data_IF_198049554201
#
_entry.id   IF_198049554201
#
_cell.length_a   1.000
_cell.length_b   1.000
_cell.length_c   1.000
_cell.angle_alpha   90.00
_cell.angle_beta   90.00
_cell.angle_gamma   90.00
#
_symmetry.space_group_name_H-M   'P 1'
#
loop_
_entity.id
_entity.type
_entity.pdbx_description
1 polymer ?
#
# COMPACT_ATOMS: atom_id res chain seq x y z
N UNK A 1 11.15 -14.00 13.22
CA UNK A 1 11.67 -14.62 14.54
C UNK A 1 12.02 -13.69 15.83
N UNK A 2 12.86 -12.65 15.63
CA UNK A 2 12.90 -11.92 16.89
C UNK A 2 11.35 -11.44 17.46
N UNK A 3 10.39 -10.92 16.57
CA UNK A 3 9.37 -10.59 17.97
C UNK A 3 8.28 -11.50 17.87
N UNK A 4 8.08 -12.57 17.28
CA UNK A 4 7.71 -13.84 17.62
C UNK A 4 8.46 -14.13 18.91
N UNK A 5 9.74 -14.16 18.93
CA UNK A 5 10.66 -14.43 20.14
C UNK A 5 10.14 -13.84 21.63
N UNK A 6 10.19 -12.75 21.57
CA UNK A 6 9.58 -11.76 21.95
C UNK A 6 8.17 -11.76 22.65
N UNK A 7 7.28 -12.21 21.77
CA UNK A 7 5.91 -12.21 22.29
C UNK A 7 5.77 -13.98 23.24
N UNK A 8 6.56 -14.84 22.96
CA UNK A 8 6.71 -16.41 23.34
C UNK A 8 7.12 -15.80 24.90
N UNK A 9 8.58 -15.61 24.60
CA UNK A 9 9.22 -14.87 25.84
C UNK A 9 8.14 -14.30 27.17
N UNK A 10 7.61 -13.15 26.36
CA UNK A 10 6.77 -12.07 27.62
C UNK A 10 5.16 -13.03 28.15
N UNK A 11 4.90 -13.82 27.27
CA UNK A 11 3.80 -15.04 27.34
C UNK A 11 4.36 -15.79 28.26
N UNK A 12 5.43 -16.71 28.45
CA UNK A 12 5.79 -17.88 29.36
C UNK A 12 6.06 -16.77 30.56
N UNK A 13 6.68 -15.86 30.99
CA UNK A 13 7.19 -15.01 31.98
C UNK A 13 5.78 -14.31 32.67
N UNK A 14 4.76 -14.16 31.74
CA UNK A 14 3.15 -13.23 31.53
C UNK A 14 3.11 -13.14 33.46
N UNK A 15 3.25 -13.79 34.47
CA UNK A 15 3.35 -13.76 35.73
C UNK A 15 3.45 -12.75 36.20
N UNK A 16 5.10 -12.32 35.80
CA UNK A 16 5.88 -11.01 36.26
C UNK A 16 5.97 -10.53 35.34
N UNK A 17 5.45 -10.33 34.05
CA UNK A 17 5.45 -9.23 32.96
C UNK A 17 3.86 -8.50 32.51
N UNK A 18 2.81 -8.87 32.84
CA UNK A 18 1.56 -8.90 31.79
C UNK A 18 0.41 -8.76 33.44
N UNK A 19 0.53 -9.60 34.45
CA UNK A 19 -0.96 -9.72 35.16
C UNK A 19 -0.17 -9.13 36.61
N UNK A 20 -1.41 -8.72 37.44
CA UNK A 20 -1.27 -7.80 38.51
C UNK A 20 -1.34 -8.99 39.46
N UNK A 21 -0.82 -8.85 41.06
CA UNK A 21 -1.48 -10.11 41.68
C UNK A 21 -2.74 -9.99 42.19
N UNK A 22 -3.70 -9.22 41.92
CA UNK A 22 -4.78 -8.96 42.36
C UNK A 22 -5.63 -10.00 41.15
N UNK A 23 -5.23 -9.67 39.51
CA UNK A 23 -5.43 -10.97 38.97
C UNK A 23 -5.24 -12.15 39.01
N UNK A 24 -3.91 -12.32 39.62
CA UNK A 24 -3.34 -13.77 39.99
C UNK A 24 -4.38 -14.48 40.95
N UNK A 25 -4.21 -13.09 42.27
CA UNK A 25 -5.38 -14.14 43.33
C UNK A 25 -6.68 -14.33 42.86
N UNK A 26 -7.28 -14.05 42.16
CA UNK A 26 -9.02 -14.66 41.51
C UNK A 26 -8.73 -16.09 41.36
N UNK A 27 -9.18 -17.01 41.98
CA UNK A 27 -9.37 -18.01 41.58
C UNK A 27 -10.22 -18.60 40.36
N UNK A 28 -10.94 -17.81 39.93
CA UNK A 28 -11.16 -17.53 38.29
C UNK A 28 -10.17 -17.67 36.93
N UNK A 29 -9.44 -17.13 37.52
CA UNK A 29 -8.29 -16.20 36.35
C UNK A 29 -7.40 -17.62 35.87
N UNK A 30 -7.53 -17.74 34.79
CA UNK A 30 -6.53 -18.59 34.57
C UNK A 30 -5.80 -18.19 33.55
N UNK A 31 -4.52 -18.66 34.11
CA UNK A 31 -3.38 -17.33 33.41
C UNK A 31 -2.75 -18.19 32.47
N UNK A 32 -2.85 -19.27 32.37
CA UNK A 32 -2.31 -19.83 30.53
C UNK A 32 -3.14 -19.36 29.73
N UNK A 33 -4.16 -19.21 29.78
CA UNK A 33 -5.37 -18.88 29.19
C UNK A 33 -5.34 -17.45 28.64
N UNK A 34 -4.72 -16.81 29.77
CA UNK A 34 -4.54 -15.39 29.67
C UNK A 34 -3.92 -14.84 28.84
N UNK A 35 -2.25 -15.27 28.98
CA UNK A 35 -1.34 -14.95 28.38
C UNK A 35 -1.57 -15.62 27.19
N UNK A 36 -2.03 -16.88 27.05
CA UNK A 36 -1.91 -16.80 25.20
C UNK A 36 -3.11 -16.13 24.55
N UNK A 37 -4.08 -15.44 24.99
CA UNK A 37 -5.00 -14.76 24.49
C UNK A 37 -4.31 -13.11 24.37
N UNK A 38 -3.08 -12.98 25.16
CA UNK A 38 -2.55 -11.69 24.86
C UNK A 38 -1.64 -12.02 23.86
N UNK A 39 -0.73 -12.99 23.73
CA UNK A 39 0.24 -13.33 22.78
C UNK A 39 -0.48 -13.42 21.12
N UNK A 40 -1.64 -13.87 20.87
CA UNK A 40 -2.34 -13.80 19.87
C UNK A 40 -3.24 -12.40 19.76
N UNK A 41 -3.15 -11.52 20.90
CA UNK A 41 -4.46 -10.81 20.41
C UNK A 41 -4.20 -9.74 19.34
N UNK A 42 -3.40 -9.67 18.43
CA UNK A 42 -3.15 -8.73 17.32
C UNK A 42 -3.93 -9.47 16.01
N UNK A 43 -3.64 -10.56 16.49
CA UNK A 43 -4.51 -11.08 15.32
C UNK A 43 -5.97 -11.05 15.16
N UNK A 44 -6.82 -10.35 16.13
CA UNK A 44 -8.02 -9.50 16.44
C UNK A 44 -7.94 -8.36 15.56
N UNK A 45 -6.45 -7.60 15.36
CA UNK A 45 -6.53 -6.12 15.03
C UNK A 45 -7.33 -5.95 13.94
N UNK A 46 -8.23 -4.88 13.65
CA UNK A 46 -8.58 -4.42 12.71
C UNK A 46 -8.00 -3.93 11.58
N UNK A 47 -6.78 -3.12 12.18
CA UNK A 47 -5.94 -2.38 11.05
C UNK A 47 -5.02 -3.33 10.39
N UNK A 48 -4.78 -4.59 10.98
CA UNK A 48 -3.49 -5.70 10.76
C UNK A 48 -4.63 -6.68 9.59
N UNK A 49 -5.97 -6.37 9.28
CA UNK A 49 -6.55 -7.46 8.65
C UNK A 49 -6.91 -5.85 7.47
N UNK A 50 -6.91 -4.93 7.46
CA UNK A 50 -7.61 -4.30 6.65
C UNK A 50 -5.95 -4.01 5.91
N UNK A 51 -4.71 -4.18 6.37
CA UNK A 51 -3.28 -4.18 5.65
C UNK A 51 -3.71 -5.35 4.40
N UNK A 52 -3.73 -6.58 5.10
CA UNK A 52 -4.15 -7.52 4.79
C UNK A 52 -5.22 -7.70 3.10
N UNK A 53 -5.93 -6.91 3.62
CA UNK A 53 -7.20 -6.75 2.85
C UNK A 53 -6.42 -6.13 1.65
N UNK A 54 -5.41 -4.73 1.66
CA UNK A 54 -4.95 -3.92 0.86
C UNK A 54 -4.03 -5.33 -0.21
N UNK A 55 -3.25 -5.56 0.10
CA UNK A 55 -2.30 -6.82 -0.24
C UNK A 55 -3.08 -8.16 -1.22
N UNK A 56 -4.35 -8.08 -1.00
CA UNK A 56 -5.39 -8.99 -1.72
C UNK A 56 -5.41 -7.80 -2.97
N UNK A 57 -6.35 -6.90 -2.95
CA UNK A 57 -6.34 -5.73 -3.92
C UNK A 57 -4.90 -6.04 -4.52
N UNK A 58 -4.18 -5.40 -4.27
CA UNK A 58 -2.89 -5.28 -5.21
C UNK A 58 -2.48 -7.14 -5.61
N UNK A 59 -2.75 -7.70 -5.31
CA UNK A 59 -2.42 -9.61 -5.95
C UNK A 59 -3.89 -9.05 -7.19
N UNK A 60 -5.02 -8.71 -7.02
CA UNK A 60 -5.90 -8.47 -8.02
C UNK A 60 -5.33 -7.69 -9.19
N UNK A 61 -5.11 -6.64 -8.69
CA UNK A 61 -4.33 -5.56 -9.71
C UNK A 61 -2.94 -6.80 -10.83
N UNK A 62 -2.32 -7.25 -10.06
CA UNK A 62 -0.74 -7.50 -11.02
C UNK A 62 -1.76 -8.89 -11.75
N UNK A 63 -2.32 -9.81 -10.88
CA UNK A 63 -3.21 -11.02 -11.94
C UNK A 63 -3.66 -10.50 -12.94
N UNK A 64 -4.67 -9.55 -12.91
CA UNK A 64 -5.60 -8.63 -14.21
C UNK A 64 -5.01 -7.96 -15.19
N UNK A 65 -3.66 -7.36 -14.65
CA UNK A 65 -3.18 -6.52 -15.65
C UNK A 65 -3.62 -4.89 -16.14
N UNK A 66 -4.48 -4.87 -14.77
CA UNK A 66 -5.36 -3.62 -15.17
C UNK A 66 -4.77 -2.38 -15.20
N UNK A 67 -3.31 -2.39 -14.19
CA UNK A 67 -2.33 -1.18 -13.66
C UNK A 67 -1.66 -1.11 -14.69
N UNK A 68 -1.38 -2.11 -15.92
CA UNK A 68 -0.50 -1.80 -16.94
C UNK A 68 -1.38 -1.55 -18.00
N UNK A 69 -2.51 -1.97 -18.16
CA UNK A 69 -3.51 -1.05 -19.29
C UNK A 69 -3.13 0.29 -18.84
N UNK A 70 -4.17 0.67 -17.44
CA UNK A 70 -4.22 1.90 -16.78
C UNK A 70 -3.21 3.27 -17.45
N UNK A 71 -1.71 2.32 -16.95
CA UNK A 71 -0.87 3.39 -17.56
C UNK A 71 -0.59 3.26 -18.37
N UNK A 72 -0.86 2.35 -19.73
CA UNK A 72 -0.63 2.40 -21.26
C UNK A 72 -1.46 3.50 -21.77
N UNK A 73 -2.97 3.44 -21.68
CA UNK A 73 -3.67 4.55 -21.70
C UNK A 73 -3.29 6.04 -21.38
N UNK A 74 -3.03 5.99 -20.22
CA UNK A 74 -2.30 7.66 -19.78
C UNK A 74 -0.96 8.02 -20.55
N UNK A 75 0.00 6.99 -21.07
CA UNK A 75 1.08 7.19 -21.80
C UNK A 75 0.82 6.96 -23.33
N UNK A 76 -0.55 7.01 -23.91
CA UNK A 76 -1.04 6.61 -25.50
C UNK A 76 -1.38 8.15 -25.44
N UNK A 77 -2.20 8.65 -24.54
CA UNK A 77 -2.36 9.96 -24.44
C UNK A 77 -1.62 11.57 -24.27
N UNK A 78 -1.49 11.34 -23.16
CA UNK A 78 -0.14 12.06 -22.91
C UNK A 78 1.75 12.26 -22.94
N UNK A 79 1.73 10.61 -23.63
CA UNK A 79 2.87 10.43 -23.78
C UNK A 79 3.82 11.75 -25.10
N UNK A 80 3.62 12.39 -25.85
CA UNK A 80 4.14 12.58 -26.42
C UNK A 80 4.78 13.83 -26.65
N UNK A 81 4.87 14.90 -25.21
CA UNK A 81 5.80 15.63 -24.51
C UNK A 81 6.57 15.36 -23.84
N UNK A 82 7.39 15.27 -23.18
CA UNK A 82 8.47 14.84 -21.62
C UNK A 82 7.99 15.27 -20.82
N UNK A 83 7.36 16.59 -20.55
CA UNK A 83 6.60 16.85 -19.29
C UNK A 83 5.22 16.14 -18.98
N UNK A 84 4.53 16.37 -20.05
CA UNK A 84 2.72 15.23 -20.14
C UNK A 84 3.14 13.73 -19.84
N UNK A 85 4.57 13.30 -20.20
CA UNK A 85 4.63 12.06 -19.87
C UNK A 85 4.77 11.94 -18.66
N UNK A 86 5.60 12.83 -17.90
CA UNK A 86 5.49 12.91 -16.58
C UNK A 86 4.48 12.79 -15.60
N UNK A 87 3.45 14.05 -16.25
CA UNK A 87 2.31 13.67 -15.86
C UNK A 87 1.67 12.31 -16.09
N UNK A 88 2.08 11.79 -16.93
CA UNK A 88 1.10 10.45 -17.23
C UNK A 88 1.59 9.54 -16.59
N UNK A 89 2.85 9.25 -15.85
CA UNK A 89 3.25 8.67 -15.34
C UNK A 89 2.76 8.55 -13.59
N UNK A 90 2.85 9.96 -13.35
CA UNK A 90 1.92 10.73 -12.13
C UNK A 90 0.68 10.18 -11.65
N UNK A 91 -0.23 10.36 -12.48
CA UNK A 91 -1.33 10.15 -12.46
C UNK A 91 -2.10 8.25 -12.41
N UNK A 92 -0.79 7.90 -13.55
CA UNK A 92 -1.16 6.22 -13.47
C UNK A 92 -0.96 6.00 -12.43
N UNK A 93 0.24 6.27 -11.24
CA UNK A 93 0.41 5.84 -9.81
C UNK A 93 -0.53 6.40 -9.10
N UNK A 94 -0.68 7.65 -9.28
CA UNK A 94 -2.01 8.08 -8.27
C UNK A 94 -3.00 7.34 -8.17
N UNK A 95 -3.80 7.23 -9.26
CA UNK A 95 -4.89 6.25 -9.45
C UNK A 95 -4.49 4.70 -9.30
N UNK A 96 -3.25 3.93 -8.89
CA UNK A 96 -2.99 2.78 -8.36
C UNK A 96 -2.60 3.08 -6.86
N UNK A 97 -2.19 4.22 -6.20
CA UNK A 97 -2.32 4.07 -4.99
C UNK A 97 -2.75 3.51 -4.07
N UNK A 98 -4.24 3.90 -4.25
CA UNK A 98 -5.21 4.16 -2.87
C UNK A 98 -5.83 2.60 -2.41
N UNK A 99 -5.19 1.39 -3.63
CA UNK A 99 -5.33 0.19 -3.68
C UNK A 99 -4.38 -0.95 -3.58
N UNK A 100 -3.35 -0.44 -4.00
CA UNK A 100 -1.64 -0.73 -4.00
C UNK A 100 -1.01 -0.69 -2.42
N UNK A 101 -1.08 -1.59 -1.26
CA UNK A 101 -0.40 -1.39 -0.19
C UNK A 101 0.88 -1.41 -0.04
N UNK A 102 1.95 -1.40 -0.94
CA UNK A 102 2.97 -0.80 -1.09
C UNK A 102 3.76 -0.70 -2.50
N UNK A 103 4.17 0.68 -2.14
CA UNK A 103 4.84 1.56 -3.13
C UNK A 103 5.70 0.67 -4.15
N UNK A 104 6.37 -0.22 -3.69
CA UNK A 104 7.35 -0.78 -4.30
C UNK A 104 7.07 -1.67 -5.07
N UNK A 105 5.85 -2.22 -4.77
CA UNK A 105 4.51 -3.52 -5.85
C UNK A 105 4.36 -2.22 -7.27
N UNK A 106 3.89 -0.90 -6.48
CA UNK A 106 3.13 0.17 -7.58
C UNK A 106 4.01 0.20 -8.60
N UNK A 107 5.25 1.31 -7.67
CA UNK A 107 6.04 1.59 -8.62
C UNK A 107 7.20 0.72 -9.13
N UNK A 108 7.62 -0.31 -8.54
CA UNK A 108 8.29 -0.98 -9.27
C UNK A 108 8.09 -2.37 -10.00
N UNK A 109 6.95 -2.54 -9.44
CA UNK A 109 6.14 -3.78 -10.63
C UNK A 109 5.16 -3.44 -11.44
N UNK A 110 4.11 -2.52 -11.41
CA UNK A 110 3.42 -1.86 -12.03
C UNK A 110 3.84 -0.57 -13.17
N UNK A 111 4.34 0.37 -12.75
CA UNK A 111 4.77 1.25 -13.46
C UNK A 111 6.24 1.15 -14.05
N UNK A 112 7.09 0.51 -13.30
CA UNK A 112 8.49 1.00 -13.81
C UNK A 112 8.50 -0.24 -14.68
N UNK A 113 8.27 -1.22 -15.33
CA UNK A 113 8.05 -1.65 -16.57
C UNK A 113 7.87 -1.23 -17.88
N UNK A 114 6.56 -0.55 -17.64
CA UNK A 114 6.13 0.59 -18.68
C UNK A 114 7.26 1.49 -18.65
N UNK A 115 8.04 2.37 -17.59
CA UNK A 115 8.57 3.95 -17.89
C UNK A 115 9.84 3.15 -18.68
N UNK A 116 10.94 1.64 -18.08
CA UNK A 116 12.03 0.91 -18.45
C UNK A 116 12.10 0.77 -19.99
N UNK A 117 10.85 0.43 -20.46
CA UNK A 117 10.70 0.31 -21.78
C UNK A 117 10.77 1.90 -23.00
N UNK A 118 10.76 3.18 -21.89
CA UNK A 118 10.76 4.55 -22.86
C UNK A 118 11.95 5.00 -23.36
N UNK A 119 12.82 5.09 -22.38
CA UNK A 119 14.06 5.47 -22.67
C UNK A 119 14.99 5.24 -23.92
N UNK A 120 14.76 3.75 -23.79
CA UNK A 120 15.42 3.62 -25.27
C UNK A 120 14.67 3.66 -26.68
N UNK A 121 13.42 4.48 -26.39
CA UNK A 121 13.01 5.07 -27.67
C UNK A 121 13.36 6.34 -27.72
N UNK A 122 13.90 7.11 -27.15
CA UNK A 122 15.27 8.40 -27.10
C UNK A 122 16.32 7.92 -27.16
N UNK A 123 16.88 6.59 -27.42
CA UNK A 123 18.39 6.18 -27.61
C UNK A 123 18.67 6.22 -26.01
N UNK A 124 17.91 6.84 -25.11
CA UNK A 124 18.47 7.29 -23.71
C UNK A 124 18.78 5.81 -23.01
N UNK A 125 19.59 5.72 -22.48
CA UNK A 125 20.66 4.03 -22.01
C UNK A 125 20.85 4.78 -20.39
N UNK A 126 20.64 3.59 -19.63
CA UNK A 126 21.47 3.43 -17.79
C UNK A 126 22.53 3.96 -18.19
N UNK A 127 23.68 4.25 -17.31
CA UNK A 127 25.10 4.48 -16.75
C UNK A 127 25.48 4.95 -17.95
N UNK A 128 25.05 6.10 -19.28
CA UNK A 128 25.45 6.44 -19.92
C UNK A 128 25.17 7.46 -20.30
N UNK A 129 25.85 9.03 -21.12
CA UNK A 129 25.90 10.43 -21.03
C UNK A 129 23.84 10.68 -21.00
N UNK A 130 24.04 9.68 -22.46
CA UNK A 130 22.22 9.75 -22.98
C UNK A 130 21.50 9.71 -21.88
N UNK A 131 21.37 9.18 -20.26
CA UNK A 131 20.36 9.04 -19.32
C UNK A 131 19.62 10.22 -19.49
N UNK A 132 20.34 11.40 -19.54
CA UNK A 132 19.19 12.67 -19.41
C UNK A 132 18.78 13.35 -20.60
N UNK A 133 18.63 12.15 -21.59
CA UNK A 133 17.31 12.33 -22.47
C UNK A 133 16.09 12.41 -22.77
N UNK A 134 15.98 11.46 -21.82
CA UNK A 134 14.92 11.57 -20.92
C UNK A 134 14.87 10.45 -19.49
N UNK A 135 15.43 9.14 -19.69
CA UNK A 135 15.44 8.32 -18.78
C UNK A 135 15.64 8.65 -17.37
N UNK A 136 16.59 9.65 -16.89
CA UNK A 136 16.58 10.10 -15.72
C UNK A 136 15.65 11.01 -15.07
N UNK A 137 14.93 12.02 -16.02
CA UNK A 137 13.80 12.51 -15.41
C UNK A 137 12.66 11.76 -15.20
N UNK A 138 12.35 10.24 -16.47
CA UNK A 138 11.10 9.83 -15.72
C UNK A 138 11.40 9.04 -14.72
N UNK A 139 12.78 8.77 -14.04
CA UNK A 139 13.28 8.20 -12.95
C UNK A 139 12.76 8.85 -11.99
N UNK A 140 13.24 10.04 -11.60
CA UNK A 140 12.78 10.84 -10.44
C UNK A 140 11.61 11.42 -10.56
N UNK A 141 10.53 11.40 -11.60
CA UNK A 141 9.19 11.70 -11.39
C UNK A 141 8.04 10.51 -11.43
N UNK A 142 8.72 8.94 -11.31
CA UNK A 142 8.51 7.80 -10.77
C UNK A 142 8.47 7.55 -9.31
N UNK A 143 9.86 7.94 -8.76
CA UNK A 143 10.11 7.37 -7.53
C UNK A 143 9.62 9.07 -6.39
N UNK A 144 9.34 10.38 -7.31
CA UNK A 144 8.64 10.78 -6.49
C UNK A 144 7.20 10.92 -6.25
N UNK A 145 6.81 10.67 -7.73
CA UNK A 145 5.31 10.35 -7.57
C UNK A 145 4.90 9.69 -6.75
N UNK A 146 5.21 8.29 -6.59
CA UNK A 146 5.07 7.39 -5.42
C UNK A 146 5.01 7.36 -4.25
N UNK A 147 6.21 8.76 -3.84
CA UNK A 147 6.22 8.70 -2.68
C UNK A 147 5.33 9.93 -1.83
N UNK A 148 4.48 10.98 -2.97
CA UNK A 148 3.94 11.82 -2.75
C UNK A 148 2.04 10.91 -2.96
N UNK A 149 2.06 9.98 -3.80
CA UNK A 149 0.69 9.16 -3.42
C UNK A 149 0.58 8.20 -2.35
N UNK A 150 1.94 7.16 -1.98
CA UNK A 150 2.45 6.72 -0.77
C UNK A 150 1.53 7.81 0.55
N UNK A 151 1.98 8.90 0.73
CA UNK A 151 1.76 10.04 2.06
C UNK A 151 0.14 10.45 1.57
N UNK A 152 -0.67 10.56 0.57
CA UNK A 152 -1.95 10.86 0.13
C UNK A 152 -2.88 9.91 0.47
N UNK A 153 -2.26 8.57 0.63
CA UNK A 153 -3.17 7.64 1.13
C UNK A 153 -3.13 6.10 1.67
N UNK A 154 -3.63 6.09 3.12
CA UNK A 154 -3.32 5.61 4.39
C UNK A 154 -3.44 4.25 3.71
N UNK A 155 -3.78 4.09 2.79
CA UNK A 155 -3.83 2.06 2.00
C UNK A 155 -2.63 2.10 1.15
N UNK A 156 -2.03 3.25 0.81
CA UNK A 156 -0.99 2.89 -0.39
C UNK A 156 0.99 2.47 0.13
N UNK A 157 0.99 2.66 1.66
CA UNK A 157 2.27 2.18 2.20
C UNK A 157 2.17 1.92 3.79
N UNK A 158 2.37 0.82 3.73
CA UNK A 158 2.17 -0.36 5.21
C UNK A 158 2.89 0.24 6.41
N UNK A 159 3.44 1.55 6.43
CA UNK A 159 4.08 2.59 7.76
C UNK A 159 3.04 3.21 8.04
N UNK A 160 1.75 4.17 6.94
CA UNK A 160 1.11 4.69 7.42
C UNK A 160 -0.12 3.85 8.52
N UNK A 161 -0.40 2.66 7.80
CA UNK A 161 -1.24 1.80 9.05
C UNK A 161 -0.86 1.55 10.09
N UNK A 162 0.96 1.57 10.37
CA UNK A 162 1.20 1.47 11.10
C UNK A 162 1.03 2.81 12.16
N UNK A 163 1.45 3.39 11.66
CA UNK A 163 1.40 4.55 12.23
C UNK A 163 0.10 5.29 12.62
N UNK A 164 -1.29 5.15 12.25
CA UNK A 164 -2.16 4.79 12.19
C UNK A 164 -2.74 4.03 13.87
N UNK A 165 -2.17 2.82 14.25
CA UNK A 165 -2.63 1.56 14.74
C UNK A 165 -1.77 2.18 16.49
N UNK A 166 -0.59 3.06 15.94
CA UNK A 166 -0.10 3.84 17.04
C UNK A 166 -0.44 5.13 17.80
N UNK A 167 -1.00 5.64 16.45
CA UNK A 167 -1.87 7.16 17.37
C UNK A 167 -3.03 6.74 18.19
N UNK A 168 -3.88 5.63 17.47
CA UNK A 168 -5.19 4.92 18.43
C UNK A 168 -4.65 4.34 19.38
N UNK A 169 -3.12 3.50 20.12
CA UNK A 169 -2.89 3.04 21.15
C UNK A 169 -2.53 4.19 22.36
N UNK A 170 -1.96 4.98 21.37
CA UNK A 170 -0.88 6.07 22.47
C UNK A 170 -1.99 7.17 22.80
N UNK A 171 -2.64 7.74 21.87
CA UNK A 171 -3.54 8.72 21.74
C UNK A 171 -4.58 8.67 22.53
N UNK A 172 -5.35 7.52 21.91
CA UNK A 172 -6.94 7.38 21.88
C UNK A 172 -7.27 7.58 20.46
N UNK A 173 -7.10 8.46 19.61
CA UNK A 173 -7.59 9.39 18.07
C UNK A 173 -7.54 8.17 17.20
N UNK A 174 -9.07 7.81 16.58
CA UNK A 174 -9.40 6.97 15.63
C UNK A 174 -9.21 7.94 14.29
N UNK A 175 -8.17 7.49 13.59
CA UNK A 175 -8.01 8.57 11.92
C UNK A 175 -8.88 7.42 11.05
N UNK A 176 -10.01 8.09 10.36
CA UNK A 176 -10.60 7.40 9.33
C UNK A 176 -9.41 7.67 7.91
N UNK A 177 -9.86 6.71 7.06
CA UNK A 177 -9.41 6.50 5.57
C UNK A 177 -9.97 7.95 5.12
N UNK A 178 -10.67 8.15 4.52
CA UNK A 178 -11.30 9.47 4.43
C UNK A 178 -10.73 10.69 5.49
N UNK A 179 -10.88 10.76 5.85
CA UNK A 179 -10.36 11.89 7.21
C UNK A 179 -8.29 12.09 7.32
N UNK A 180 -7.90 10.98 6.54
CA UNK A 180 -6.23 11.16 6.19
C UNK A 180 -6.43 12.04 5.02
N UNK A 181 -7.63 10.99 3.93
CA UNK A 181 -7.12 11.38 2.79
C UNK A 181 -7.61 13.25 2.63
N UNK A 182 -8.73 13.81 3.04
CA UNK A 182 -9.12 14.80 3.27
C UNK A 182 -8.05 15.89 3.64
N UNK A 183 -7.32 15.21 4.76
CA UNK A 183 -6.52 16.27 5.37
C UNK A 183 -4.84 16.49 4.66
N UNK A 184 -4.81 15.10 3.57
CA UNK A 184 -3.65 15.30 2.65
C UNK A 184 -4.14 15.94 1.69
N UNK A 185 -5.41 15.95 1.19
CA UNK A 185 -5.69 16.40 -0.24
C UNK A 185 -5.23 17.88 -0.77
N UNK A 186 -5.21 19.05 0.39
CA UNK A 186 -4.93 19.92 -0.40
C UNK A 186 -3.67 20.35 -0.69
N UNK A 187 -2.36 19.85 -0.03
CA UNK A 187 -1.13 18.99 -0.19
C UNK A 187 -0.83 18.32 -1.15
N UNK A 188 -1.74 16.96 -1.40
CA UNK A 188 -1.18 16.25 -2.31
C UNK A 188 -2.03 16.71 -3.74
N UNK A 189 -2.71 17.85 -4.02
CA UNK A 189 -3.18 18.14 -5.62
C UNK A 189 -1.98 18.91 -5.34
N UNK A 190 -1.80 19.76 -4.72
CA UNK A 190 -0.17 20.90 -5.42
C UNK A 190 0.67 20.33 -5.48
N UNK A 191 1.69 19.00 -4.55
CA UNK A 191 2.54 18.28 -5.22
C UNK A 191 2.62 17.32 -6.54
N UNK A 192 1.06 16.75 -6.69
CA UNK A 192 1.16 16.08 -7.61
C UNK A 192 0.86 17.20 -9.52
N UNK A 193 0.71 18.14 -9.20
CA UNK A 193 0.60 19.53 -10.13
C UNK A 193 1.90 19.57 -10.05
N UNK A 194 2.37 20.26 -8.66
CA UNK A 194 4.32 20.80 -8.70
C UNK A 194 5.15 19.90 -9.30
N UNK A 195 5.07 18.70 -8.66
CA UNK A 195 6.50 17.74 -8.94
C UNK A 195 6.96 17.63 -10.18
N UNK A 196 5.91 17.07 -10.90
CA UNK A 196 6.25 16.58 -12.52
C UNK A 196 6.83 17.76 -13.27
N UNK A 197 6.58 19.39 -13.01
CA UNK A 197 7.13 20.76 -13.41
C UNK A 197 8.03 21.29 -12.86
N UNK A 198 8.47 20.48 -11.46
CA UNK A 198 9.61 21.54 -10.97
C UNK A 198 11.00 20.01 -11.22
N UNK A 199 10.04 18.80 -11.59
CA UNK A 199 11.39 17.77 -11.88
C UNK A 199 11.83 18.28 -13.42
N UNK A 200 10.75 18.93 -13.87
CA UNK A 200 11.34 19.35 -15.40
C UNK A 200 12.18 20.68 -15.69
N UNK A 201 12.07 21.51 -14.84
CA UNK A 201 12.92 22.64 -14.24
C UNK A 201 14.16 22.37 -13.70
N UNK A 202 14.44 21.57 -12.57
CA UNK A 202 15.72 21.32 -12.21
C UNK A 202 16.70 20.18 -13.14
N UNK A 203 15.82 19.20 -13.40
CA UNK A 203 16.33 18.21 -14.47
C UNK A 203 15.50 17.95 -15.48
N UNK A 204 15.80 19.18 -16.46
CA UNK A 204 15.18 19.08 -18.28
C UNK A 204 15.93 18.13 -18.31
N UNK A 205 14.63 17.05 -19.65
CA UNK A 205 14.77 16.48 -20.48
C UNK A 205 15.28 16.96 -21.42
N UNK A 206 16.48 16.42 -22.47
CA UNK A 206 17.30 16.83 -23.66
C UNK A 206 16.20 16.69 -24.72
N UNK A 207 15.40 15.41 -24.92
CA UNK A 207 13.99 15.17 -25.96
C UNK A 207 13.55 15.68 -25.41
N UNK A 208 12.41 16.58 -25.41
CA UNK A 208 11.08 17.02 -25.28
C UNK A 208 9.71 16.68 -25.54
N UNK A 209 10.01 16.23 -27.63
CA UNK A 209 8.56 15.59 -27.91
C UNK A 209 9.38 14.30 -28.38
N UNK A 210 8.14 12.93 -28.73
CA UNK A 210 8.84 12.36 -29.11
C UNK A 210 7.15 11.38 -29.94
N UNK A 211 7.12 11.15 -31.20
CA UNK A 211 6.09 10.97 -31.37
C UNK A 211 5.25 9.41 -31.51
N UNK A 212 6.78 8.62 -30.98
CA UNK A 212 6.49 7.51 -31.27
C UNK A 212 6.16 6.78 -29.86
N UNK A 213 6.32 7.44 -28.69
CA UNK A 213 6.13 7.29 -27.20
C UNK A 213 4.22 6.86 -27.46
N UNK A 214 3.64 7.70 -27.74
CA UNK A 214 2.43 7.26 -27.98
C UNK A 214 1.87 6.34 -28.92
N UNK A 215 2.82 6.13 -29.50
CA UNK A 215 2.16 4.73 -30.80
C UNK A 215 3.05 3.51 -29.77
N UNK A 216 4.21 3.30 -29.48
CA UNK A 216 4.44 2.43 -28.80
C UNK A 216 3.32 1.82 -27.91
N UNK A 217 2.95 2.83 -26.80
CA UNK A 217 1.82 2.55 -26.21
C UNK A 217 0.34 1.83 -26.58
N UNK A 218 0.00 2.30 -28.07
CA UNK A 218 -1.24 2.16 -28.78
C UNK A 218 -0.96 0.50 -29.08
N UNK A 219 0.30 0.33 -29.43
CA UNK A 219 0.87 -1.30 -30.39
C UNK A 219 0.66 -2.15 -28.75
N UNK A 220 1.20 -1.72 -27.68
CA UNK A 220 0.83 -2.42 -26.40
C UNK A 220 0.31 -2.88 -25.73
N UNK A 221 -1.05 -1.30 -26.05
CA UNK A 221 -2.42 -1.87 -25.45
C UNK A 221 -3.85 -2.82 -26.19
N UNK A 222 -2.80 -2.47 -27.66
CA UNK A 222 -3.12 -3.64 -28.71
C UNK A 222 -3.48 -4.86 -28.61
N UNK A 223 -2.02 -5.60 -27.92
CA UNK A 223 -1.22 -6.44 -27.18
C UNK A 223 -2.30 -7.39 -25.87
N UNK A 224 -2.51 -6.17 -25.06
CA UNK A 224 -3.64 -6.56 -24.14
C UNK A 224 -5.03 -7.09 -24.56
N UNK A 225 -5.51 -6.48 -26.11
CA UNK A 225 -6.62 -7.03 -26.49
C UNK A 225 -7.84 -6.53 -25.64
N UNK A 226 -9.02 -6.53 -25.54
CA UNK A 226 -10.16 -5.98 -25.29
C UNK A 226 -9.99 -6.10 -23.34
N UNK A 227 -10.71 -4.70 -22.85
CA UNK A 227 -10.93 -4.85 -21.22
C UNK A 227 -11.69 -6.23 -20.95
N UNK A 228 -10.90 -7.51 -20.42
CA UNK A 228 -11.73 -8.91 -19.64
C UNK A 228 -12.84 -8.74 -18.68
N UNK A 229 -13.34 -9.27 -18.35
CA UNK A 229 -14.19 -9.45 -17.40
C UNK A 229 -13.41 -9.17 -15.55
N UNK A 230 -12.09 -9.75 -15.67
CA UNK A 230 -11.99 -9.76 -14.54
C UNK A 230 -11.11 -8.40 -14.57
N UNK A 231 -10.86 -7.70 -15.26
CA UNK A 231 -10.47 -6.02 -14.82
C UNK A 231 -11.35 -5.18 -15.11
N UNK A 232 -12.76 -5.66 -14.98
CA UNK A 232 -13.73 -4.94 -15.14
C UNK A 232 -14.43 -5.03 -13.35
N UNK A 233 -14.50 -6.30 -13.17
CA UNK A 233 -14.88 -7.10 -12.10
C UNK A 233 -14.14 -6.47 -10.54
N UNK A 234 -12.72 -6.02 -11.27
CA UNK A 234 -11.79 -5.57 -10.11
C UNK A 234 -12.05 -4.06 -9.46
N UNK A 235 -12.05 -3.49 -11.16
CA UNK A 235 -12.99 -1.99 -10.62
C UNK A 235 -13.65 -1.88 -10.23
N UNK A 236 -14.78 -2.37 -10.19
CA UNK A 236 -16.13 -2.34 -9.94
C UNK A 236 -15.60 -2.72 -7.91
N UNK A 237 -15.28 -3.84 -8.11
CA UNK A 237 -15.17 -4.16 -6.46
C UNK A 237 -14.21 -3.14 -5.74
N UNK A 238 -13.23 -2.84 -6.10
CA UNK A 238 -12.22 -1.51 -5.86
C UNK A 238 -13.31 0.05 -5.30
N UNK A 239 -13.74 0.11 -6.38
CA UNK A 239 -15.19 1.52 -6.36
C UNK A 239 -15.56 1.00 -5.42
N UNK A 240 -16.47 -0.18 -4.82
CA UNK A 240 -17.50 -0.58 -3.88
C UNK A 240 -16.30 -0.19 -2.67
N UNK A 241 -15.45 -0.72 -2.74
CA UNK A 241 -14.49 -0.98 -1.19
C UNK A 241 -14.41 0.65 -1.08
N UNK A 242 -14.55 1.43 -1.75
CA UNK A 242 -13.63 2.97 -1.41
C UNK A 242 -15.18 3.46 -1.29
N UNK A 243 -16.84 3.10 -1.52
CA UNK A 243 -18.04 3.67 -1.74
C UNK A 243 -18.16 3.60 -0.21
N UNK A 244 -17.52 2.07 0.67
CA UNK A 244 -17.59 1.90 1.55
C UNK A 244 -16.78 2.37 2.93
N UNK A 245 -15.55 2.83 2.41
CA UNK A 245 -14.87 3.54 3.26
C UNK A 245 -15.35 5.16 3.24
N UNK A 246 -15.58 5.68 2.92
CA UNK A 246 -16.19 7.13 2.75
C UNK A 246 -17.08 7.23 3.14
N UNK A 247 -18.36 6.35 2.66
CA UNK A 247 -20.34 6.49 2.94
C UNK A 247 -20.61 5.64 4.02
N UNK A 248 -19.79 4.35 4.02
CA UNK A 248 -20.31 3.17 5.11
C UNK A 248 -19.43 3.05 6.86
N UNK A 249 -18.70 4.19 7.07
CA UNK A 249 -17.77 4.09 7.44
C UNK A 249 -18.23 4.23 8.75
N UNK A 250 -19.11 4.38 9.48
CA UNK A 250 -20.49 4.29 10.77
C UNK A 250 -20.92 2.96 10.45
N UNK A 251 -21.05 2.40 9.67
CA UNK A 251 -21.84 1.64 9.74
C UNK A 251 -21.19 -0.19 9.71
N UNK A 252 -19.75 -0.16 9.03
CA UNK A 252 -19.10 -1.52 8.42
C UNK A 252 -17.60 -0.80 8.76
N UNK A 253 -16.99 -1.27 9.50
CA UNK A 253 -15.35 -1.27 9.66
C UNK A 253 -14.43 -2.00 8.46
N UNK A 254 -13.84 -0.70 8.04
CA UNK A 254 -12.98 -0.51 6.85
C UNK A 254 -12.33 -1.89 6.57
N UNK A 255 -11.43 -2.72 7.79
CA UNK A 255 -11.69 -4.45 7.59
C UNK A 255 -12.04 -5.28 7.08
N UNK A 256 -13.35 -4.96 7.51
CA UNK A 256 -14.69 -5.96 7.05
C UNK A 256 -15.20 -5.65 5.72
N UNK A 257 -15.03 -4.49 5.16
CA UNK A 257 -15.80 -4.06 3.75
C UNK A 257 -14.52 -4.53 3.14
N UNK A 258 -13.07 -4.64 3.14
CA UNK A 258 -11.95 -5.43 2.62
C UNK A 258 -12.08 -6.56 2.53
N UNK A 259 -12.22 -7.28 3.65
CA UNK A 259 -13.06 -8.55 3.52
C UNK A 259 -14.03 -9.78 2.80
N UNK A 260 -15.17 -8.23 2.80
CA UNK A 260 -15.86 -8.60 2.06
C UNK A 260 -15.91 -8.53 0.26
N UNK A 261 -15.00 -7.98 -0.15
CA UNK A 261 -14.17 -7.93 -1.50
C UNK A 261 -13.47 -8.97 -1.86
N UNK A 262 -12.40 -9.43 -0.77
CA UNK A 262 -11.86 -10.25 -1.00
C UNK A 262 -12.86 -12.05 -1.30
N UNK A 263 -13.73 -11.96 -0.87
CA UNK A 263 -15.02 -12.91 -0.83
C UNK A 263 -15.21 -13.01 -1.89
N UNK A 264 -15.61 -11.38 -2.58
CA UNK A 264 -16.61 -11.29 -3.98
C UNK A 264 -15.07 -11.89 -5.17
N UNK A 265 -14.17 -11.21 -4.98
CA UNK A 265 -12.95 -11.51 -5.79
C UNK A 265 -12.22 -13.45 -5.85
N UNK A 266 -13.13 -13.72 -4.61
CA UNK A 266 -13.05 -15.37 -4.80
C UNK A 266 -13.65 -16.23 -5.44
N UNK A 267 -15.23 -15.90 -5.45
CA UNK A 267 -16.40 -16.03 -6.02
C UNK A 267 -16.54 -15.96 -7.46
N UNK A 268 -15.78 -14.57 -7.46
CA UNK A 268 -16.17 -14.57 -9.18
C UNK A 268 -14.81 -15.03 -9.79
N UNK A 269 -13.57 -15.16 -9.50
CA UNK A 269 -12.51 -15.81 -9.85
C UNK A 269 -11.79 -14.65 -10.47
N UNK A 270 -11.53 -13.68 -10.04
CA UNK A 270 -10.60 -12.62 -10.10
C UNK A 270 -9.00 -12.99 -9.09
N UNK A 271 -9.77 -13.59 -8.22
CA UNK A 271 -8.19 -14.35 -7.23
C UNK A 271 -8.81 -15.82 -6.91
N UNK A 272 -7.73 -16.64 -7.28
CA UNK A 272 -8.06 -17.89 -6.37
C UNK A 272 -7.53 -18.12 -4.62
N UNK A 273 -7.39 -19.09 -4.00
CA UNK A 273 -7.35 -19.63 -2.90
C UNK A 273 -5.53 -19.26 -3.10
N UNK A 274 -4.83 -20.15 -4.13
CA UNK A 274 -3.59 -19.84 -4.56
C UNK A 274 -2.85 -18.58 -4.30
N UNK A 275 -3.83 -17.77 -4.76
CA UNK A 275 -2.84 -16.14 -4.92
C UNK A 275 -2.69 -15.56 -3.41
N UNK A 276 -3.76 -16.02 -2.74
CA UNK A 276 -3.78 -15.63 -0.98
C UNK A 276 -3.08 -16.47 -0.25
N UNK A 277 -2.78 -17.39 -0.62
CA UNK A 277 -1.79 -18.96 0.15
C UNK A 277 -0.32 -18.24 -0.31
N UNK A 278 0.24 -17.94 -1.44
CA UNK A 278 1.32 -18.10 -2.37
C UNK A 278 1.78 -16.33 -1.42
N UNK A 279 1.08 -15.42 -1.07
CA UNK A 279 1.11 -14.20 -1.29
C UNK A 279 2.12 -14.35 0.28
N UNK A 280 3.65 -14.06 0.55
CA UNK A 280 4.25 -14.14 1.13
C UNK A 280 4.61 -12.92 1.98
N UNK A 281 4.61 -11.68 1.06
CA UNK A 281 4.70 -10.39 1.67
C UNK A 281 3.51 -10.21 2.55
N UNK A 282 1.94 -10.19 1.95
CA UNK A 282 1.01 -10.59 2.89
C UNK A 282 0.80 -11.05 4.48
N UNK A 283 0.93 -12.34 4.30
CA UNK A 283 1.49 -13.09 5.49
C UNK A 283 2.83 -12.63 6.45
N UNK A 284 3.63 -12.05 5.82
CA UNK A 284 5.20 -11.72 6.82
C UNK A 284 4.41 -10.28 7.51
N UNK A 285 4.35 -9.96 6.86
CA UNK A 285 3.28 -8.08 6.83
C UNK A 285 2.40 -8.73 8.29
N UNK A 286 1.13 -9.14 7.96
CA UNK A 286 -0.03 -9.80 8.85
C UNK A 286 0.40 -10.01 10.04
N UNK A 287 1.74 -11.10 10.15
CA UNK A 287 2.27 -12.02 11.43
C UNK A 287 2.69 -10.61 12.35
N UNK A 288 3.25 -9.74 11.45
CA UNK A 288 4.59 -9.09 12.04
C UNK A 288 3.69 -7.98 12.55
N UNK A 289 2.49 -7.34 12.21
CA UNK A 289 1.80 -6.49 12.73
C UNK A 289 1.08 -7.00 13.59
N UNK A 290 0.55 -8.39 13.44
CA UNK A 290 -0.16 -9.28 14.36
C UNK A 290 0.19 -9.62 15.99
N UNK A 291 1.63 -9.47 15.64
CA UNK A 291 2.71 -9.46 17.08
C UNK A 291 2.15 -8.22 18.15
N UNK A 292 1.99 -8.70 19.82
CA UNK A 292 1.44 -7.15 20.40
C UNK A 292 2.84 -6.48 20.46
N UNK A 293 4.10 -6.82 19.98
CA UNK A 293 5.42 -5.80 20.39
C UNK A 293 5.90 -4.85 19.01
N UNK A 294 5.00 -5.56 18.29
CA UNK A 294 5.18 -4.47 16.98
C UNK A 294 4.01 -3.19 17.05
N UNK A 295 3.04 -3.71 17.70
CA UNK A 295 1.25 -2.59 18.04
C UNK A 295 2.02 -2.24 19.50
N UNK A 296 3.02 -1.76 19.09
CA UNK A 296 3.19 -0.35 20.73
C UNK A 296 1.97 -0.06 21.60
N UNK A 297 2.06 -1.28 22.28
CA UNK A 297 1.72 -1.73 23.54
C UNK A 297 2.02 -1.43 25.20
N UNK A 298 1.81 -0.17 25.25
CA UNK A 298 2.64 0.14 26.90
C UNK A 298 2.92 -0.80 27.72
N UNK A 299 1.93 -1.57 28.43
CA UNK A 299 2.70 -2.33 29.67
C UNK A 299 3.71 -2.23 30.08
N UNK A 300 4.50 -2.98 29.25
CA UNK A 300 5.66 -3.61 29.94
C UNK A 300 6.65 -2.68 29.76
N UNK A 301 6.55 -1.36 29.20
CA UNK A 301 8.26 -0.38 29.21
C UNK A 301 7.75 0.47 30.30
N UNK A 302 6.81 0.60 31.08
CA UNK A 302 6.49 1.19 32.24
C UNK A 302 6.44 0.27 33.12
N UNK A 303 6.81 -0.74 33.04
CA UNK A 303 6.84 -1.84 34.27
C UNK A 303 8.51 -2.30 34.41
N UNK A 304 9.21 -2.49 33.68
CA UNK A 304 10.40 -2.60 33.26
C UNK A 304 10.97 -1.01 33.91
N UNK A 305 10.29 -0.30 33.53
CA UNK A 305 11.25 1.14 34.21
C UNK A 305 10.92 1.17 35.32
N UNK A 306 10.18 0.47 36.22
CA UNK A 306 9.64 0.97 37.59
C UNK A 306 10.60 -0.41 38.57
N UNK A 307 10.62 -1.08 37.51
CA UNK A 307 11.88 -2.48 38.23
C UNK A 307 13.50 -2.10 38.11
N UNK A 308 13.56 -0.86 37.75
CA UNK A 308 15.12 -0.37 37.06
C UNK A 308 15.54 0.32 38.00
N UNK A 309 14.62 1.22 38.86
CA UNK A 309 14.80 1.96 39.66
C UNK A 309 14.57 1.24 41.01
#
# INVERSE_FOLDING_TARGET
MIGITGVVVIALCSQWLLFNPAQLADPKFKLAGASFKWAVSGFGNSTVWLIFGAFMFAAGYDKTQFGRRLALILVKYLGRRSLTLGYAITFADLLLAPFTPSNTARSGGTIYPIIANLPPLYGSKPNDPSARRIGSYLMWVAITAACITSSMFLSALAPNLLALALVKSIVGINISWGTWFIAFLPLGILLILAMPLLAYWFYPPEVKVNNEVPLWAARELEKLGKLSRNEILLLVFVCFALAMWIFAAEWIEPALAALLVIVLMLWTGVLSWSDITNNKAAWNTFVWFATPGGAGRRPLLYRLYRLAG
#
